data_IF_066658528691
#
_entry.id   IF_066658528691
#
_cell.length_a   1.000
_cell.length_b   1.000
_cell.length_c   1.000
_cell.angle_alpha   90.00
_cell.angle_beta   90.00
_cell.angle_gamma   90.00
#
_symmetry.space_group_name_H-M   'P 1'
#
loop_
_entity.id
_entity.type
_entity.pdbx_description
1 polymer ?
#
# COMPACT_ATOMS: atom_id res chain seq x y z
N UNK A 1 -31.53 -31.17 -24.49
CA UNK A 1 -31.89 -32.30 -23.34
C UNK A 1 -30.40 -32.06 -22.65
N UNK A 2 -30.71 -32.32 -21.73
CA UNK A 2 -29.15 -32.17 -20.63
C UNK A 2 -29.53 -31.49 -19.42
N UNK A 3 -30.27 -32.15 -18.15
CA UNK A 3 -30.65 -31.16 -17.27
C UNK A 3 -29.40 -30.55 -16.18
N UNK A 4 -29.64 -29.51 -16.17
CA UNK A 4 -28.44 -28.03 -15.04
C UNK A 4 -29.32 -28.91 -13.74
N UNK A 5 -28.29 -29.85 -13.15
CA UNK A 5 -28.31 -30.08 -11.31
C UNK A 5 -27.98 -29.04 -10.60
N UNK A 6 -29.44 -28.26 -9.58
CA UNK A 6 -29.11 -27.58 -8.85
C UNK A 6 -27.84 -27.97 -7.65
N UNK A 7 -27.05 -27.05 -7.20
CA UNK A 7 -26.25 -27.14 -6.50
C UNK A 7 -26.83 -26.69 -5.39
N UNK A 8 -27.06 -27.03 -3.87
CA UNK A 8 -27.79 -26.10 -2.82
C UNK A 8 -26.38 -25.37 -2.08
N UNK A 9 -26.79 -24.40 -1.31
CA UNK A 9 -25.80 -23.28 -0.80
C UNK A 9 -25.87 -24.54 0.54
N UNK A 10 -24.19 -24.33 0.48
CA UNK A 10 -22.91 -25.22 2.30
C UNK A 10 -23.87 -24.64 3.27
N UNK A 11 -24.49 -25.06 3.98
CA UNK A 11 -24.85 -24.60 5.14
C UNK A 11 -23.87 -24.53 5.60
N UNK A 12 -22.99 -23.93 6.88
CA UNK A 12 -22.16 -22.91 7.71
C UNK A 12 -22.43 -23.27 8.93
N UNK A 13 -23.66 -23.48 9.19
CA UNK A 13 -24.39 -23.31 10.98
C UNK A 13 -23.74 -24.69 11.22
N UNK A 14 -22.65 -25.91 10.77
CA UNK A 14 -22.15 -26.88 11.67
C UNK A 14 -20.88 -26.58 11.99
N UNK A 15 -20.34 -25.65 11.97
CA UNK A 15 -18.92 -25.07 12.61
C UNK A 15 -18.42 -24.23 13.60
N UNK A 16 -20.17 -24.55 14.37
CA UNK A 16 -19.85 -23.75 15.51
C UNK A 16 -19.91 -25.12 16.68
N UNK A 17 -20.20 -25.88 16.79
CA UNK A 17 -20.98 -26.68 17.89
C UNK A 17 -19.48 -27.48 18.31
N UNK A 18 -18.81 -27.30 18.14
CA UNK A 18 -17.15 -27.75 18.46
C UNK A 18 -16.37 -26.99 19.45
N UNK A 19 -16.62 -25.96 19.74
CA UNK A 19 -15.81 -25.31 20.81
C UNK A 19 -16.73 -24.95 21.87
N UNK A 20 -17.77 -25.56 22.46
CA UNK A 20 -18.93 -24.98 23.35
C UNK A 20 -18.69 -25.91 24.79
N UNK A 21 -17.71 -27.77 24.34
CA UNK A 21 -17.78 -28.05 25.69
C UNK A 21 -16.19 -28.31 26.13
N UNK A 22 -15.89 -27.79 26.71
CA UNK A 22 -14.94 -27.75 27.93
C UNK A 22 -14.87 -26.75 28.84
N UNK A 23 -15.19 -26.82 29.74
CA UNK A 23 -15.22 -25.45 30.49
C UNK A 23 -13.91 -26.09 32.04
N UNK A 24 -12.91 -24.92 31.75
CA UNK A 24 -12.32 -24.54 33.04
C UNK A 24 -11.80 -23.55 33.21
N UNK A 25 -11.99 -22.23 33.32
CA UNK A 25 -11.23 -21.22 34.25
C UNK A 25 -9.79 -20.57 33.61
N UNK A 26 -10.29 -19.28 33.15
CA UNK A 26 -9.12 -18.18 32.85
C UNK A 26 -9.31 -17.05 33.97
N UNK A 27 -8.88 -16.50 34.42
CA UNK A 27 -8.72 -15.12 35.08
C UNK A 27 -8.88 -14.08 34.45
N UNK A 28 -10.01 -13.26 34.83
CA UNK A 28 -10.16 -11.88 33.62
C UNK A 28 -9.40 -11.23 33.61
N UNK A 29 -8.57 -11.12 32.86
CA UNK A 29 -7.39 -9.79 32.38
C UNK A 29 -8.99 -8.64 32.18
N UNK A 30 -8.57 -7.24 32.19
CA UNK A 30 -9.08 -6.46 32.75
C UNK A 30 -8.78 -5.70 30.95
N UNK A 31 -9.68 -5.60 30.15
CA UNK A 31 -9.25 -5.15 28.76
C UNK A 31 -8.86 -3.64 28.76
N UNK A 32 -9.18 -3.13 30.10
CA UNK A 32 -9.54 -1.35 30.38
C UNK A 32 -7.98 -1.24 30.75
N UNK A 33 -6.94 -2.11 31.25
CA UNK A 33 -5.90 -1.55 31.60
C UNK A 33 -4.77 -1.69 30.37
N UNK A 34 -4.93 -2.25 28.74
CA UNK A 34 -4.33 -2.26 27.67
C UNK A 34 -4.58 -1.11 27.32
N UNK A 35 -5.82 -0.59 27.45
CA UNK A 35 -6.40 0.41 26.39
C UNK A 35 -5.34 1.81 26.87
N UNK A 36 -5.51 1.93 28.38
CA UNK A 36 -5.32 2.96 29.49
C UNK A 36 -3.38 2.99 28.88
N UNK A 37 -2.70 2.18 28.96
CA UNK A 37 -1.13 2.03 28.24
C UNK A 37 -0.92 2.17 26.98
N UNK A 38 -1.77 1.96 26.05
CA UNK A 38 -2.18 2.14 24.65
C UNK A 38 -2.64 4.04 24.54
N UNK A 39 -2.68 4.73 25.16
CA UNK A 39 -3.11 6.02 25.11
C UNK A 39 -2.74 6.71 25.90
N UNK A 40 -1.65 6.49 26.80
CA UNK A 40 -0.81 7.72 27.90
C UNK A 40 0.01 8.43 26.53
N UNK A 41 0.32 10.12 26.74
CA UNK A 41 0.89 11.06 25.88
C UNK A 41 2.89 10.51 26.55
N UNK A 42 3.49 9.97 25.54
CA UNK A 42 4.67 10.04 25.60
C UNK A 42 5.79 10.92 25.86
N UNK A 43 6.87 11.01 26.95
CA UNK A 43 7.31 12.02 27.48
C UNK A 43 8.66 12.57 26.44
N UNK A 44 8.92 14.07 26.64
CA UNK A 44 10.00 14.62 25.51
C UNK A 44 11.38 14.16 25.20
N UNK A 45 11.37 13.76 24.52
CA UNK A 45 12.92 13.77 24.20
C UNK A 45 13.96 14.68 24.23
N UNK A 46 14.68 14.91 25.27
CA UNK A 46 15.60 16.13 25.44
C UNK A 46 16.78 15.95 24.04
N UNK A 47 17.09 16.90 23.93
CA UNK A 47 17.92 17.70 22.72
C UNK A 47 19.13 17.22 23.43
N UNK A 48 20.56 16.51 22.24
CA UNK A 48 21.52 16.53 22.59
C UNK A 48 22.09 16.76 21.08
N UNK A 49 22.44 17.85 20.65
CA UNK A 49 23.19 18.45 19.33
C UNK A 49 24.77 18.98 19.45
N UNK A 50 25.30 18.15 18.94
CA UNK A 50 26.90 18.33 18.81
C UNK A 50 27.47 18.82 17.55
N UNK A 51 27.12 20.34 17.75
CA UNK A 51 27.46 20.92 16.60
C UNK A 51 28.81 20.45 16.04
N UNK A 52 29.28 20.03 15.03
CA UNK A 52 30.10 19.89 14.12
C UNK A 52 30.55 20.69 12.91
N UNK A 53 30.03 21.73 12.89
CA UNK A 53 30.22 22.86 12.19
C UNK A 53 31.43 23.91 12.52
N UNK A 54 32.16 23.75 13.47
CA UNK A 54 33.29 24.67 13.48
C UNK A 54 34.46 23.94 13.45
N UNK A 55 35.05 22.79 12.56
CA UNK A 55 36.20 22.81 12.37
C UNK A 55 36.11 22.54 10.86
N UNK A 56 37.28 23.35 9.92
CA UNK A 56 37.41 23.63 8.61
C UNK A 56 36.63 24.67 7.82
N UNK A 57 37.07 25.75 8.08
CA UNK A 57 37.03 26.76 6.60
C UNK A 57 37.72 26.53 5.68
N UNK A 58 37.09 26.60 4.32
CA UNK A 58 37.47 26.82 3.39
C UNK A 58 36.57 27.56 2.17
N UNK A 59 37.21 28.82 1.78
CA UNK A 59 36.71 29.78 1.07
C UNK A 59 37.27 29.38 -0.22
N UNK A 60 36.51 29.15 -1.14
CA UNK A 60 36.51 28.61 -2.84
C UNK A 60 35.44 29.38 -3.69
N UNK A 61 35.43 30.65 -4.05
CA UNK A 61 34.87 30.85 -5.32
C UNK A 61 34.89 29.95 -6.42
N UNK A 62 34.45 29.21 -7.07
CA UNK A 62 33.79 28.52 -8.64
C UNK A 62 32.66 29.17 -9.51
N UNK A 63 32.75 29.48 -10.34
CA UNK A 63 32.31 30.20 -11.69
C UNK A 63 31.05 29.47 -11.56
N UNK A 64 29.91 29.79 -12.47
CA UNK A 64 28.93 29.53 -13.14
C UNK A 64 29.02 28.57 -14.00
N UNK A 65 29.12 27.31 -13.49
CA UNK A 65 29.07 26.21 -14.87
C UNK A 65 27.52 25.75 -14.85
N UNK A 66 27.06 26.00 -15.82
CA UNK A 66 25.60 25.53 -16.70
C UNK A 66 25.27 23.86 -16.33
N UNK A 67 24.77 23.85 -15.15
CA UNK A 67 24.32 22.42 -14.78
C UNK A 67 23.05 22.21 -15.42
N UNK A 68 23.07 21.72 -17.09
CA UNK A 68 22.21 20.69 -17.59
C UNK A 68 22.00 19.23 -17.01
N UNK A 69 22.33 19.06 -15.38
CA UNK A 69 21.53 18.36 -14.86
C UNK A 69 20.27 18.09 -15.33
N UNK A 70 19.31 17.64 -16.03
CA UNK A 70 17.79 17.16 -15.86
C UNK A 70 17.37 16.36 -14.71
N UNK A 71 16.90 17.46 -14.00
CA UNK A 71 16.17 17.09 -12.54
C UNK A 71 14.98 16.23 -13.03
N UNK A 72 16.03 14.76 -11.89
CA UNK A 72 14.92 13.66 -12.96
C UNK A 72 13.23 13.84 -12.48
N UNK A 73 12.36 14.05 -13.26
CA UNK A 73 11.50 14.45 -12.95
C UNK A 73 9.98 13.30 -13.52
N UNK A 74 9.05 12.77 -12.67
CA UNK A 74 7.40 11.74 -13.43
C UNK A 74 7.38 12.86 -14.72
N UNK A 75 7.67 11.86 -15.59
CA UNK A 75 7.45 11.37 -16.85
C UNK A 75 6.05 10.96 -17.30
N UNK A 76 5.73 10.03 -16.43
CA UNK A 76 4.52 9.46 -17.00
C UNK A 76 3.64 8.94 -15.69
N UNK A 77 2.38 9.13 -15.47
CA UNK A 77 1.53 8.96 -14.14
C UNK A 77 0.55 7.57 -14.71
N UNK A 78 1.04 6.63 -14.12
CA UNK A 78 0.29 5.54 -14.27
C UNK A 78 -0.95 5.08 -13.72
N UNK A 79 -2.00 5.75 -14.01
CA UNK A 79 -3.55 5.52 -13.80
C UNK A 79 -4.10 4.78 -13.84
N UNK A 80 -3.58 3.53 -12.78
CA UNK A 80 -4.06 2.42 -12.30
C UNK A 80 -4.44 2.31 -11.35
N UNK A 81 -5.55 1.36 -10.39
CA UNK A 81 -5.69 1.41 -8.98
C UNK A 81 -5.17 0.04 -8.76
N UNK A 82 -4.94 -0.36 -7.53
CA UNK A 82 -3.98 -1.58 -7.20
C UNK A 82 -5.15 -2.70 -7.76
N UNK A 83 -4.41 -4.03 -8.14
CA UNK A 83 -5.09 -5.07 -8.92
C UNK A 83 -5.56 -5.15 -10.29
N UNK A 84 -5.04 -3.92 -11.29
CA UNK A 84 -5.52 -3.70 -12.25
C UNK A 84 -4.85 -4.09 -13.01
N UNK A 85 -3.42 -5.01 -13.07
CA UNK A 85 -2.36 -5.68 -13.85
C UNK A 85 -1.07 -4.61 -13.94
N UNK A 86 -1.04 -3.70 -12.68
CA UNK A 86 -0.06 -2.41 -12.78
C UNK A 86 1.27 -3.14 -12.87
N UNK A 87 1.83 -4.39 -12.17
CA UNK A 87 2.88 -5.44 -12.39
C UNK A 87 3.31 -5.53 -14.05
N UNK A 88 2.79 -5.74 -14.40
CA UNK A 88 2.73 -5.84 -16.13
C UNK A 88 3.47 -4.96 -17.03
N UNK A 89 2.31 -3.40 -16.34
CA UNK A 89 2.60 -2.52 -17.09
C UNK A 89 4.26 -2.06 -16.39
N UNK A 90 4.58 -1.84 -15.24
CA UNK A 90 5.20 -1.40 -14.73
C UNK A 90 6.63 -2.39 -15.53
N UNK A 91 6.59 -3.52 -15.40
CA UNK A 91 7.58 -4.08 -16.67
C UNK A 91 7.69 -3.77 -17.87
N UNK A 92 6.67 -3.57 -18.77
CA UNK A 92 6.24 -2.87 -20.05
C UNK A 92 7.37 -1.58 -19.97
N UNK A 93 7.19 -0.56 -18.33
CA UNK A 93 7.84 0.28 -18.77
C UNK A 93 9.41 0.33 -18.64
N UNK A 94 9.67 -0.41 -17.99
CA UNK A 94 10.95 -1.35 -17.64
C UNK A 94 12.18 -1.38 -18.91
N UNK A 95 11.44 -2.61 -19.59
CA UNK A 95 11.44 -2.86 -21.04
C UNK A 95 11.60 -1.41 -22.04
N UNK A 96 11.08 -0.68 -21.98
CA UNK A 96 11.16 0.55 -22.79
C UNK A 96 12.33 2.08 -22.21
N UNK A 97 13.18 1.17 -21.24
CA UNK A 97 14.53 2.30 -20.75
C UNK A 97 14.13 2.86 -19.27
N UNK A 98 12.78 2.84 -18.81
CA UNK A 98 12.10 3.59 -17.50
C UNK A 98 12.66 3.37 -16.47
N UNK A 99 12.95 4.32 -15.50
CA UNK A 99 12.59 4.09 -14.16
C UNK A 99 11.25 4.01 -13.42
N UNK A 100 10.98 2.48 -13.19
CA UNK A 100 9.81 2.76 -12.54
C UNK A 100 9.24 2.22 -11.14
N UNK A 101 8.60 3.49 -10.29
CA UNK A 101 8.21 2.79 -8.68
C UNK A 101 7.09 1.93 -8.70
N UNK A 102 6.86 0.49 -8.32
CA UNK A 102 5.94 -0.20 -7.93
C UNK A 102 6.05 -0.79 -6.90
N UNK A 103 4.62 -1.00 -5.95
CA UNK A 103 4.54 -1.19 -4.70
C UNK A 103 4.84 -2.32 -4.30
N UNK A 104 5.40 -3.81 -5.05
CA UNK A 104 5.90 -4.71 -4.53
C UNK A 104 6.98 -5.24 -5.07
N UNK A 105 8.19 -4.10 -5.67
CA UNK A 105 9.28 -4.61 -5.84
C UNK A 105 10.34 -4.86 -4.69
N UNK A 106 10.05 -3.78 -3.78
CA UNK A 106 10.42 -3.70 -2.31
C UNK A 106 9.41 -3.60 -1.38
N UNK A 107 8.29 -3.91 -1.05
CA UNK A 107 7.94 -4.30 -0.06
C UNK A 107 7.97 -3.98 1.57
N UNK A 108 9.67 -3.93 2.21
CA UNK A 108 9.99 -3.43 3.41
C UNK A 108 10.67 -2.00 2.90
N UNK A 109 11.31 -1.78 1.56
CA UNK A 109 12.22 -0.78 1.35
C UNK A 109 11.49 0.63 0.74
N UNK A 110 10.11 0.09 0.61
CA UNK A 110 8.73 1.56 0.26
C UNK A 110 8.76 2.51 0.97
N UNK A 111 8.79 4.40 1.09
CA UNK A 111 9.36 5.12 2.14
C UNK A 111 7.55 5.00 2.72
N UNK A 112 7.23 4.16 3.16
CA UNK A 112 5.89 4.15 4.24
C UNK A 112 5.46 5.13 4.90
N UNK A 113 6.32 5.86 5.60
CA UNK A 113 6.38 6.56 6.40
C UNK A 113 5.98 8.56 5.63
N UNK A 114 6.64 8.08 4.49
CA UNK A 114 6.46 9.25 3.59
C UNK A 114 4.62 8.92 3.06
N UNK A 115 4.59 8.21 2.48
CA UNK A 115 3.02 7.54 1.96
C UNK A 115 2.06 8.13 3.10
N UNK A 116 2.24 7.51 4.37
CA UNK A 116 1.15 7.50 4.91
C UNK A 116 1.11 9.19 5.80
N UNK A 117 2.24 10.12 5.81
CA UNK A 117 2.01 11.22 5.83
C UNK A 117 1.64 12.00 4.08
N UNK A 118 2.07 12.04 3.15
CA UNK A 118 0.90 11.92 1.76
C UNK A 118 -0.23 11.68 2.82
N UNK A 119 -1.10 10.45 2.63
CA UNK A 119 -2.07 10.32 2.50
C UNK A 119 -3.22 11.09 4.11
N UNK A 120 -2.34 11.47 5.25
CA UNK A 120 -2.43 12.24 5.95
C UNK A 120 -3.06 14.09 5.42
N UNK A 121 -1.97 14.54 4.74
CA UNK A 121 -1.94 15.38 4.07
C UNK A 121 -2.97 15.50 2.93
N UNK A 122 -3.07 14.53 1.87
CA UNK A 122 -4.25 14.21 1.13
C UNK A 122 -5.92 14.32 1.36
N UNK A 123 -6.05 13.56 2.94
CA UNK A 123 -7.38 13.26 3.01
C UNK A 123 -7.24 13.55 4.65
N UNK A 124 -7.25 15.07 4.90
CA UNK A 124 -7.11 14.85 6.58
C UNK A 124 -8.08 14.81 7.32
N UNK A 125 -9.35 14.21 7.20
CA UNK A 125 -10.83 13.71 7.86
C UNK A 125 -10.14 12.05 8.23
N UNK A 126 -9.46 11.62 8.02
CA UNK A 126 -9.04 10.39 8.33
C UNK A 126 -8.31 9.40 9.46
N UNK A 127 -8.75 8.83 10.24
CA UNK A 127 -9.02 8.43 11.40
C UNK A 127 -7.32 8.12 11.20
N UNK A 128 -7.07 8.73 12.76
CA UNK A 128 -5.99 9.21 13.13
C UNK A 128 -4.80 9.60 12.49
N UNK A 129 -5.48 10.39 11.47
CA UNK A 129 -4.13 11.42 10.72
C UNK A 129 -3.75 12.51 11.94
N UNK A 130 -2.48 12.70 11.49
CA UNK A 130 -1.77 14.10 12.19
C UNK A 130 -2.21 15.34 11.12
N UNK A 131 -2.83 16.55 11.33
CA UNK A 131 -3.28 17.52 10.61
C UNK A 131 -1.64 17.73 9.91
N UNK A 132 -1.78 18.10 8.51
CA UNK A 132 -0.70 18.39 7.71
C UNK A 132 -1.33 19.72 6.47
N UNK A 133 -0.25 20.09 6.23
CA UNK A 133 -0.19 21.14 4.82
C UNK A 133 -0.44 20.06 3.70
N UNK A 134 -1.33 20.33 2.82
CA UNK A 134 -1.27 19.52 1.45
C UNK A 134 0.28 19.71 0.70
N UNK A 135 0.62 18.00 0.27
CA UNK A 135 1.33 18.18 -0.14
C UNK A 135 2.01 19.09 -1.97
N UNK A 136 3.06 19.38 -1.09
CA UNK A 136 3.52 20.34 -2.52
C UNK A 136 4.08 19.62 -3.32
N UNK A 137 4.45 20.25 -5.08
CA UNK A 137 5.82 19.42 -5.64
C UNK A 137 6.94 18.86 -5.40
N UNK A 138 7.43 19.59 -4.47
CA UNK A 138 8.79 19.39 -3.33
C UNK A 138 8.65 17.90 -2.44
N UNK A 139 7.71 17.89 -2.30
CA UNK A 139 6.96 17.16 -0.84
C UNK A 139 6.61 15.92 -1.96
N UNK A 140 6.03 15.66 -3.13
CA UNK A 140 5.92 14.29 -4.39
C UNK A 140 7.59 14.21 -4.49
N UNK A 141 8.54 15.02 -4.93
CA UNK A 141 10.06 14.72 -5.15
C UNK A 141 10.27 13.96 -4.56
N UNK A 142 10.54 14.33 -3.20
CA UNK A 142 10.93 13.60 -2.38
C UNK A 142 10.28 11.77 -2.23
N UNK A 143 9.44 11.93 -2.42
CA UNK A 143 8.56 10.36 -2.55
C UNK A 143 8.89 9.86 -3.84
N UNK A 144 8.86 10.26 -4.96
CA UNK A 144 9.04 9.57 -5.98
C UNK A 144 9.68 10.59 -7.46
N UNK A 145 9.46 11.83 -7.11
CA UNK A 145 10.11 12.28 -8.46
C UNK A 145 10.89 12.69 -9.24
N UNK A 146 11.95 12.79 -7.59
CA UNK A 146 13.83 12.75 -8.13
C UNK A 146 13.79 10.95 -8.25
N UNK A 147 13.65 9.88 -8.16
CA UNK A 147 14.34 8.90 -8.29
C UNK A 147 13.40 7.96 -9.19
N UNK A 148 12.50 8.62 -9.95
CA UNK A 148 11.86 7.89 -11.32
C UNK A 148 11.48 8.92 -12.12
N UNK A 149 10.90 7.89 -13.10
CA UNK A 149 10.44 8.41 -14.67
C UNK A 149 9.39 8.36 -14.12
N UNK A 150 8.59 7.09 -13.88
CA UNK A 150 7.04 6.64 -13.94
C UNK A 150 6.91 5.92 -12.60
N UNK A 151 5.44 6.26 -12.51
CA UNK A 151 5.05 5.73 -10.74
C UNK A 151 3.76 4.88 -10.93
N UNK A 152 3.59 3.91 -10.01
CA UNK A 152 2.24 3.15 -10.45
C UNK A 152 2.06 2.33 -8.52
N UNK A 153 0.89 1.61 -8.92
CA UNK A 153 0.40 1.11 -7.59
C UNK A 153 -0.14 1.96 -5.87
N UNK A 154 1.38 2.49 -5.32
CA UNK A 154 1.20 2.70 -4.25
C UNK A 154 1.07 4.27 -4.57
N UNK A 155 0.91 4.95 -5.59
CA UNK A 155 0.95 6.19 -6.37
C UNK A 155 -0.73 6.52 -6.52
N UNK A 156 -1.40 5.54 -7.39
CA UNK A 156 -2.47 5.63 -7.87
C UNK A 156 -3.32 6.21 -7.03
N UNK A 157 -3.59 6.42 -6.49
CA UNK A 157 -4.66 6.79 -4.90
C UNK A 157 -4.22 8.44 -5.10
N UNK A 158 -3.25 9.19 -5.29
CA UNK A 158 -2.83 10.08 -5.59
C UNK A 158 -2.49 10.86 -6.63
N UNK A 159 -2.98 10.05 -7.62
CA UNK A 159 -2.86 10.27 -9.14
C UNK A 159 -3.25 11.97 -9.13
N UNK A 160 -4.68 12.26 -8.36
CA UNK A 160 -4.80 13.67 -8.42
C UNK A 160 -4.31 15.04 -8.43
N UNK A 161 -3.58 14.48 -7.27
CA UNK A 161 -2.54 15.22 -6.47
C UNK A 161 -1.57 15.05 -7.47
N UNK A 162 -1.21 14.21 -7.87
CA UNK A 162 0.00 14.38 -8.60
C UNK A 162 0.01 14.36 -9.97
N UNK A 163 -1.27 14.58 -10.89
CA UNK A 163 -1.45 15.12 -12.29
C UNK A 163 -1.61 17.16 -12.09
N UNK A 164 -1.46 17.15 -10.66
CA UNK A 164 -1.42 18.46 -10.22
C UNK A 164 -0.15 19.05 -9.85
N UNK A 165 0.95 18.37 -10.07
CA UNK A 165 1.97 18.84 -9.03
C UNK A 165 2.93 18.36 -10.55
N UNK A 166 2.92 17.43 -11.26
CA UNK A 166 2.98 17.27 -12.55
C UNK A 166 2.95 17.36 -14.12
N UNK A 167 2.29 18.78 -14.11
CA UNK A 167 1.49 19.13 -15.59
C UNK A 167 2.38 18.72 -16.81
N UNK A 168 3.21 18.02 -16.88
CA UNK A 168 3.23 18.14 -18.04
C UNK A 168 3.78 16.66 -18.02
N UNK A 169 3.47 15.61 -17.03
CA UNK A 169 3.56 14.16 -17.44
C UNK A 169 2.26 13.61 -17.82
N UNK A 170 2.71 12.97 -18.93
CA UNK A 170 1.91 11.83 -19.26
C UNK A 170 0.87 10.80 -18.77
N UNK A 171 -0.15 10.51 -18.57
CA UNK A 171 -0.83 9.97 -18.22
C UNK A 171 -1.50 9.06 -19.36
N UNK A 172 -1.22 7.59 -18.08
CA UNK A 172 -1.73 6.16 -19.21
C UNK A 172 -2.75 5.41 -17.63
N UNK A 173 -3.65 5.53 -18.35
CA UNK A 173 -5.20 5.41 -17.55
C UNK A 173 -5.34 3.79 -17.68
N UNK A 174 -5.59 2.67 -17.11
CA UNK A 174 -5.72 1.61 -17.19
C UNK A 174 -7.24 1.55 -16.27
N UNK A 175 -8.14 1.26 -16.55
CA UNK A 175 -9.55 0.86 -15.71
C UNK A 175 -10.45 -0.55 -16.46
N UNK A 176 -10.48 -0.90 -15.37
CA UNK A 176 -11.45 -2.01 -15.54
C UNK A 176 -13.24 -1.97 -15.05
N UNK A 177 -13.82 -2.85 -15.76
CA UNK A 177 -15.55 -3.04 -14.83
C UNK A 177 -14.88 -3.11 -13.52
N UNK A 178 -15.82 -2.38 -13.13
CA UNK A 178 -15.87 -2.30 -11.26
C UNK A 178 -16.17 -3.40 -10.88
N UNK A 179 -17.77 -4.01 -11.09
CA UNK A 179 -17.81 -5.77 -10.55
C UNK A 179 -17.07 -6.51 -10.95
N UNK A 180 -16.21 -6.85 -12.15
CA UNK A 180 -14.91 -7.46 -12.36
C UNK A 180 -13.84 -7.06 -11.32
N UNK A 181 -13.18 -5.58 -10.51
CA UNK A 181 -12.30 -5.17 -10.37
C UNK A 181 -12.75 -5.86 -8.93
N UNK A 182 -13.97 -5.19 -8.25
CA UNK A 182 -13.95 -4.88 -6.73
C UNK A 182 -13.64 -5.97 -5.81
N UNK A 183 -14.00 -7.69 -6.35
CA UNK A 183 -13.54 -8.43 -5.51
C UNK A 183 -12.25 -8.99 -5.85
N UNK A 184 -11.76 -8.48 -6.04
CA UNK A 184 -9.91 -8.76 -6.48
C UNK A 184 -9.11 -7.87 -5.18
N UNK A 185 -10.03 -6.03 -5.60
CA UNK A 185 -9.37 -5.35 -4.28
C UNK A 185 -9.86 -5.70 -3.18
N UNK A 186 -11.03 -6.25 -2.90
CA UNK A 186 -11.52 -6.42 -1.69
C UNK A 186 -10.78 -7.52 -0.88
N UNK A 187 -10.64 -8.71 -1.72
CA UNK A 187 -9.94 -9.60 -1.35
C UNK A 187 -8.15 -9.64 -0.92
N UNK A 188 -7.95 -9.04 -1.94
CA UNK A 188 -6.48 -8.92 -1.30
C UNK A 188 -5.83 -7.97 -0.67
N UNK A 189 -6.92 -6.82 -0.64
CA UNK A 189 -6.13 -5.89 0.02
C UNK A 189 -6.78 -5.36 1.71
N UNK A 190 -8.50 -5.44 1.23
CA UNK A 190 -9.46 -5.30 2.00
C UNK A 190 -9.50 -5.92 3.40
N UNK A 191 -9.89 -7.65 3.17
CA UNK A 191 -9.72 -8.49 3.81
C UNK A 191 -8.11 -8.74 4.50
N UNK A 192 -7.04 -8.24 3.86
CA UNK A 192 -5.80 -8.35 4.54
C UNK A 192 -5.65 -7.49 5.50
N UNK A 193 -5.93 -6.58 5.74
CA UNK A 193 -5.69 -4.80 6.73
C UNK A 193 -6.49 -4.73 7.36
N UNK A 194 -7.82 -5.13 7.04
CA UNK A 194 -9.03 -5.10 8.09
C UNK A 194 -9.29 -6.12 8.72
N UNK A 195 -9.50 -6.89 8.15
CA UNK A 195 -11.13 -8.02 8.72
C UNK A 195 -10.62 -9.18 9.70
N UNK A 196 -9.20 -9.00 10.20
CA UNK A 196 -8.63 -10.15 11.10
C UNK A 196 -8.35 -9.47 12.29
N UNK A 197 -9.14 -9.87 13.80
CA UNK A 197 -8.35 -8.98 14.89
C UNK A 197 -7.50 -8.69 15.34
N UNK A 198 -6.40 -9.94 14.50
CA UNK A 198 -5.14 -10.39 15.05
C UNK A 198 -3.84 -8.56 13.96
N UNK A 199 -4.98 -8.22 12.94
CA UNK A 199 -4.44 -7.18 11.98
C UNK A 199 -3.89 -6.30 12.92
N UNK A 200 -4.06 -5.59 14.34
CA UNK A 200 -3.72 -4.20 14.94
C UNK A 200 -2.17 -5.11 15.09
N UNK A 201 -2.43 -5.81 16.33
CA UNK A 201 -1.42 -6.80 17.12
C UNK A 201 -0.05 -7.15 16.04
N UNK A 202 -0.78 -7.72 14.46
CA UNK A 202 0.95 -7.53 13.71
C UNK A 202 1.30 -6.40 13.09
N UNK A 203 0.47 -4.74 12.87
CA UNK A 203 1.08 -3.84 12.79
C UNK A 203 1.65 -3.21 14.05
N UNK A 204 1.34 -3.32 15.09
CA UNK A 204 1.94 -3.28 16.21
C UNK A 204 3.45 -3.60 16.09
N UNK A 205 3.71 -5.21 15.98
CA UNK A 205 4.81 -5.97 15.72
C UNK A 205 6.09 -5.22 14.85
N UNK A 206 4.77 -5.35 13.53
CA UNK A 206 5.81 -4.85 12.49
C UNK A 206 6.52 -3.52 12.19
N UNK A 207 5.63 -2.06 12.99
CA UNK A 207 6.59 -1.45 13.17
C UNK A 207 7.57 -1.79 14.64
N UNK A 208 7.55 -2.27 15.78
CA UNK A 208 7.80 -1.92 16.42
C UNK A 208 9.43 -2.50 16.80
N UNK A 209 9.19 -3.89 15.98
CA UNK A 209 10.02 -5.18 15.39
C UNK A 209 11.06 -4.85 14.60
N UNK A 210 10.30 -3.97 13.17
CA UNK A 210 10.81 -4.28 12.34
C UNK A 210 10.60 -2.96 11.41
N UNK A 211 10.34 -2.29 12.68
CA UNK A 211 10.27 -0.34 11.53
C UNK A 211 9.22 -0.59 10.18
N UNK A 212 8.33 -1.30 9.96
CA UNK A 212 8.18 -1.22 8.94
C UNK A 212 6.04 -0.81 9.32
N UNK A 213 6.41 0.52 8.64
CA UNK A 213 4.50 1.27 9.05
C UNK A 213 3.57 1.05 7.56
N UNK A 214 4.13 -0.09 6.61
CA UNK A 214 3.08 -0.51 5.42
C UNK A 214 1.49 -0.78 5.82
N UNK A 215 0.98 -1.28 6.60
CA UNK A 215 -0.31 -1.75 6.76
C UNK A 215 -0.93 -0.03 7.43
N UNK A 216 -0.09 0.51 8.76
CA UNK A 216 -0.87 1.70 9.00
C UNK A 216 -1.03 2.40 7.83
N UNK A 217 0.66 2.79 7.06
CA UNK A 217 0.03 3.73 5.93
C UNK A 217 -1.21 3.40 5.04
N UNK A 218 -0.96 1.86 4.35
CA UNK A 218 -2.05 2.00 3.80
C UNK A 218 -3.58 1.79 4.11
N UNK A 219 -3.51 1.78 5.43
CA UNK A 219 -4.77 1.86 6.10
C UNK A 219 -5.58 3.22 6.42
N UNK A 220 -4.60 4.26 6.24
CA UNK A 220 -4.48 5.62 5.79
C UNK A 220 -5.26 5.95 4.70
N UNK A 221 -4.54 5.35 3.72
CA UNK A 221 -4.49 5.38 2.06
C UNK A 221 -6.19 5.16 1.82
N UNK A 222 -6.50 4.04 2.15
CA UNK A 222 -7.40 3.91 1.66
C UNK A 222 -8.89 3.98 2.45
N UNK A 223 -8.88 4.53 3.80
CA UNK A 223 -9.45 5.48 4.75
C UNK A 223 -9.85 6.77 3.95
N UNK A 224 -8.69 6.87 3.62
CA UNK A 224 -8.80 8.49 2.65
C UNK A 224 -9.27 8.26 1.41
N UNK A 225 -9.14 7.58 0.20
CA UNK A 225 -9.41 7.21 -0.99
C UNK A 225 -10.81 7.02 -1.09
N UNK A 226 -11.52 6.04 -0.18
CA UNK A 226 -12.74 5.64 0.09
C UNK A 226 -13.47 6.77 0.75
N UNK A 227 -12.68 7.37 1.41
CA UNK A 227 -13.59 9.02 2.10
C UNK A 227 -14.60 8.33 3.27
N UNK A 228 -13.63 7.20 4.15
CA UNK A 228 -13.86 6.43 5.01
C UNK A 228 -13.49 6.39 6.22
N UNK A 229 -14.18 6.36 7.31
CA UNK A 229 -13.40 6.11 8.48
C UNK A 229 -13.78 4.53 9.40
N UNK A 230 -14.22 3.24 8.81
CA UNK A 230 -14.48 2.00 8.81
C UNK A 230 -14.43 0.94 7.46
N UNK A 231 -14.96 -0.62 8.18
CA UNK A 231 -14.57 -1.04 6.82
C UNK A 231 -16.20 -0.86 6.03
N UNK A 232 -16.74 -0.71 6.66
CA UNK A 232 -18.35 -0.42 6.01
C UNK A 232 -18.64 0.38 5.04
N UNK A 233 -17.83 1.43 5.61
CA UNK A 233 -17.72 3.25 5.20
C UNK A 233 -17.34 2.39 3.56
N UNK A 234 -16.17 2.06 3.56
CA UNK A 234 -15.55 1.56 2.35
C UNK A 234 -15.86 1.07 1.32
N UNK A 235 -16.95 -0.14 1.35
CA UNK A 235 -17.89 -0.89 1.08
C UNK A 235 -18.94 0.22 0.67
N UNK A 236 -19.52 0.70 1.19
CA UNK A 236 -20.39 1.47 0.87
C UNK A 236 -20.54 2.79 -0.45
N UNK A 237 -18.86 2.98 0.45
CA UNK A 237 -18.53 4.25 -1.11
C UNK A 237 -17.95 3.92 -2.30
N UNK A 238 -17.25 2.81 -2.12
CA UNK A 238 -16.35 2.31 -3.07
C UNK A 238 -16.86 2.56 -5.15
N UNK A 239 -17.68 2.20 -5.18
CA UNK A 239 -19.04 2.20 -6.75
C UNK A 239 -18.45 3.70 -7.11
N UNK A 240 -19.19 4.49 -6.24
CA UNK A 240 -18.98 5.68 -6.40
C UNK A 240 -17.77 6.43 -6.06
N UNK A 241 -16.50 6.31 -4.79
CA UNK A 241 -15.43 6.95 -5.21
C UNK A 241 -14.83 6.42 -6.57
N UNK A 242 -14.75 5.28 -7.09
CA UNK A 242 -14.85 4.19 -8.01
C UNK A 242 -14.32 5.62 -9.44
N UNK A 243 -15.69 5.72 -9.41
CA UNK A 243 -16.09 6.24 -10.54
C UNK A 243 -16.11 8.04 -10.85
N UNK A 244 -16.09 8.27 -9.67
CA UNK A 244 -15.05 9.88 -9.56
C UNK A 244 -14.18 9.89 -9.72
N UNK A 245 -13.30 9.13 -9.21
CA UNK A 245 -12.05 8.69 -9.61
C UNK A 245 -11.32 8.97 -10.56
N UNK A 246 -12.28 8.35 -11.84
CA UNK A 246 -11.61 8.14 -13.19
C UNK A 246 -12.27 9.39 -14.25
N UNK A 247 -13.27 9.87 -13.35
CA UNK A 247 -14.14 10.90 -13.89
C UNK A 247 -13.63 11.99 -13.95
N UNK A 248 -12.82 12.07 -12.60
CA UNK A 248 -12.40 13.51 -12.49
C UNK A 248 -10.79 13.49 -13.19
N UNK A 249 -10.13 12.42 -13.32
CA UNK A 249 -9.13 12.21 -13.78
C UNK A 249 -9.12 12.67 -15.55
N UNK A 250 -10.47 12.02 -15.76
CA UNK A 250 -10.12 12.91 -17.21
C UNK A 250 -10.94 14.12 -17.40
N UNK A 251 -11.73 14.41 -16.39
CA UNK A 251 -11.69 16.61 -16.40
C UNK A 251 -10.35 16.65 -16.15
N UNK A 252 -9.23 16.20 -15.62
CA UNK A 252 -8.29 16.78 -15.69
C UNK A 252 -6.84 16.90 -16.49
N UNK A 253 -7.48 15.79 -17.16
CA UNK A 253 -6.47 15.74 -18.27
C UNK A 253 -6.75 15.49 -19.55
N UNK A 254 -5.84 16.41 -20.60
CA UNK A 254 -6.92 16.66 -21.78
C UNK A 254 -6.58 15.50 -22.70
N UNK A 255 -6.80 15.18 -24.15
CA UNK A 255 -6.90 13.73 -24.49
C UNK A 255 -5.67 13.44 -24.81
N UNK A 256 -4.29 14.75 -25.83
CA UNK A 256 -3.37 14.54 -25.99
C UNK A 256 -2.71 14.08 -24.65
N UNK A 257 -2.76 13.88 -24.01
CA UNK A 257 -1.98 14.19 -22.84
C UNK A 257 -2.04 13.01 -22.00
N UNK A 258 -3.23 11.79 -22.50
CA UNK A 258 -4.09 11.21 -22.11
C UNK A 258 -4.34 9.58 -22.84
N UNK A 259 -3.99 8.17 -22.04
CA UNK A 259 -3.81 7.12 -23.02
C UNK A 259 -4.92 6.42 -22.41
N UNK A 260 -5.81 5.78 -23.26
CA UNK A 260 -6.91 5.07 -22.12
C UNK A 260 -5.90 3.71 -22.78
N UNK A 261 -5.57 2.72 -22.04
CA UNK A 261 -5.30 1.43 -22.27
C UNK A 261 -5.62 0.44 -21.60
N UNK A 262 -6.29 -0.34 -22.38
CA UNK A 262 -6.72 -1.48 -22.03
C UNK A 262 -5.33 -2.93 -21.94
N UNK A 263 -5.67 -3.94 -21.06
CA UNK A 263 -4.34 -4.66 -20.65
C UNK A 263 -3.97 -5.30 -21.68
N UNK A 264 -4.74 -5.45 -23.05
CA UNK A 264 -4.83 -6.36 -23.91
C UNK A 264 -4.51 -6.02 -25.52
N UNK A 265 -3.79 -4.57 -25.14
CA UNK A 265 -3.80 -3.91 -26.30
C UNK A 265 -2.15 -3.34 -26.49
N UNK A 266 -1.59 -4.47 -26.25
CA UNK A 266 -0.28 -5.09 -26.04
C UNK A 266 0.80 -3.78 -26.71
N UNK A 267 2.08 -3.75 -27.29
CA UNK A 267 3.22 -2.61 -27.40
C UNK A 267 2.52 -1.49 -27.86
N UNK A 268 1.94 -1.47 -29.27
CA UNK A 268 1.81 -0.23 -30.31
C UNK A 268 1.25 1.25 -29.50
N UNK A 269 0.16 0.84 -28.86
CA UNK A 269 -0.73 1.91 -28.36
C UNK A 269 0.42 2.77 -27.24
N UNK A 270 0.79 2.00 -26.55
CA UNK A 270 1.74 2.12 -25.32
C UNK A 270 3.21 2.96 -25.83
N UNK A 271 4.21 2.85 -26.99
CA UNK A 271 4.91 2.77 -27.42
C UNK A 271 4.56 4.19 -28.06
N UNK A 272 3.84 4.23 -29.40
CA UNK A 272 3.44 5.40 -29.96
C UNK A 272 2.73 7.13 -28.91
N UNK A 273 2.26 6.49 -27.88
CA UNK A 273 1.91 7.47 -27.27
C UNK A 273 2.92 8.02 -26.23
N UNK A 274 3.76 7.35 -25.70
CA UNK A 274 5.29 7.44 -25.33
C UNK A 274 6.16 7.88 -25.85
N UNK A 275 6.36 7.72 -27.48
CA UNK A 275 7.08 8.41 -28.04
C UNK A 275 8.67 6.97 -28.29
N UNK A 276 8.05 5.66 -28.38
CA UNK A 276 9.23 5.01 -28.28
C UNK A 276 9.12 4.13 -29.42
N UNK A 277 10.09 3.30 -30.12
CA UNK A 277 10.21 2.43 -30.68
C UNK A 277 9.57 0.83 -29.88
N UNK A 278 8.86 -0.23 -31.08
CA UNK A 278 8.32 -1.46 -30.32
C UNK A 278 8.89 -1.85 -30.05
N UNK A 279 9.35 -2.81 -29.06
CA UNK A 279 10.42 -4.07 -28.86
C UNK A 279 10.42 -5.03 -29.13
N UNK A 280 10.86 -5.43 -30.01
CA UNK A 280 11.07 -7.29 -30.61
C UNK A 280 10.88 -8.14 -29.33
N UNK A 281 9.88 -7.75 -28.27
CA UNK A 281 9.68 -8.86 -26.90
C UNK A 281 8.08 -8.77 -26.92
N UNK A 282 7.32 -10.17 -26.43
CA UNK A 282 5.89 -10.34 -26.14
C UNK A 282 6.12 -9.00 -25.17
N UNK A 283 4.56 -8.95 -25.28
CA UNK A 283 4.32 -8.15 -23.98
C UNK A 283 4.10 -8.95 -22.63
N UNK A 284 4.50 -7.99 -21.28
CA UNK A 284 4.90 -8.44 -20.66
C UNK A 284 3.46 -8.90 -19.75
N UNK A 285 3.50 -10.24 -19.19
CA UNK A 285 2.10 -10.92 -18.76
C UNK A 285 2.48 -11.13 -17.46
N UNK A 286 2.25 -10.47 -16.12
CA UNK A 286 2.74 -10.94 -14.92
C UNK A 286 1.03 -10.46 -14.16
N UNK A 287 1.10 -11.29 -13.22
CA UNK A 287 -0.28 -11.02 -12.31
C UNK A 287 -1.34 -11.81 -12.94
N UNK A 288 -1.26 -12.88 -13.68
CA UNK A 288 -2.42 -13.07 -14.72
C UNK A 288 -2.57 -14.41 -13.69
N UNK A 289 -3.58 -14.54 -12.93
CA UNK A 289 -4.13 -15.10 -11.66
C UNK A 289 -3.92 -16.74 -11.99
N UNK A 290 -2.47 -17.01 -11.52
CA UNK A 290 -2.00 -18.50 -11.33
C UNK A 290 -3.03 -19.00 -9.64
N UNK A 291 -3.78 -19.60 -10.52
CA UNK A 291 -5.05 -20.43 -9.65
C UNK A 291 -4.31 -21.11 -8.08
N UNK A 292 -3.80 -20.21 -7.51
CA UNK A 292 -2.97 -21.12 -6.74
C UNK A 292 -3.64 -21.96 -6.14
N UNK A 293 -3.47 -23.29 -5.81
CA UNK A 293 -4.37 -24.50 -5.03
C UNK A 293 -4.45 -24.02 -3.71
N UNK A 294 -5.44 -24.63 -3.22
CA UNK A 294 -6.37 -24.58 -1.76
C UNK A 294 -4.78 -24.61 -0.64
N UNK A 295 -3.91 -25.93 -1.58
CA UNK A 295 -2.61 -26.18 -0.42
C UNK A 295 -1.55 -25.81 -0.90
N UNK A 296 -1.76 -24.73 -1.90
CA UNK A 296 -0.22 -23.42 -1.67
C UNK A 296 -0.25 -22.91 -0.39
N UNK A 297 -1.92 -22.06 -1.02
CA UNK A 297 -2.26 -20.85 0.22
C UNK A 297 -2.14 -21.12 1.39
N UNK A 298 -2.37 -22.27 2.20
CA UNK A 298 -2.57 -23.05 3.16
C UNK A 298 -0.98 -23.25 3.59
N UNK A 299 0.24 -23.80 2.40
CA UNK A 299 1.28 -24.03 2.70
C UNK A 299 2.26 -22.30 3.02
N UNK A 300 1.72 -21.97 1.79
CA UNK A 300 2.32 -20.69 2.67
C UNK A 300 1.80 -19.54 3.94
N UNK A 301 1.07 -20.12 3.78
CA UNK A 301 -0.01 -19.70 5.48
C UNK A 301 0.58 -20.01 6.74
N UNK A 302 0.66 -21.74 6.59
CA UNK A 302 1.66 -22.31 7.80
C UNK A 302 3.04 -22.01 7.78
N UNK A 303 3.54 -21.61 6.64
CA UNK A 303 4.91 -21.26 6.67
C UNK A 303 5.08 -19.63 7.11
N UNK A 304 4.14 -18.72 6.76
CA UNK A 304 4.58 -17.52 7.56
C UNK A 304 3.84 -17.76 9.01
N UNK A 305 3.05 -18.00 9.55
CA UNK A 305 2.67 -18.37 10.87
C UNK A 305 3.52 -19.02 11.45
N UNK A 306 3.93 -20.03 11.41
CA UNK A 306 5.64 -20.65 11.61
C UNK A 306 6.85 -20.34 11.93
N UNK A 307 6.88 -19.10 10.90
CA UNK A 307 8.46 -18.25 10.94
C UNK A 307 7.91 -16.88 12.23
N UNK A 308 6.64 -16.62 11.98
CA UNK A 308 5.97 -15.59 13.25
C UNK A 308 6.27 -16.53 14.99
N UNK A 309 5.56 -17.29 14.49
CA UNK A 309 6.25 -18.33 15.67
C UNK A 309 7.35 -18.43 16.53
N UNK A 310 8.59 -18.44 15.48
CA UNK A 310 9.33 -18.64 16.23
C UNK A 310 10.15 -17.55 16.79
N UNK A 311 9.74 -16.11 16.05
CA UNK A 311 10.06 -15.40 16.35
C UNK A 311 9.50 -14.79 17.62
N UNK A 312 8.17 -15.08 17.91
CA UNK A 312 7.78 -14.82 19.28
C UNK A 312 7.69 -15.71 20.66
N UNK A 313 7.97 -17.01 19.92
CA UNK A 313 8.15 -18.21 21.10
C UNK A 313 8.78 -17.58 21.98
N UNK A 314 10.13 -16.91 21.83
CA UNK A 314 11.34 -16.99 23.39
C UNK A 314 10.50 -15.63 23.85
N UNK A 315 9.84 -15.05 23.35
CA UNK A 315 9.01 -13.53 24.15
C UNK A 315 8.10 -14.34 25.09
N UNK A 316 7.25 -15.06 24.88
CA UNK A 316 6.08 -15.61 25.21
C UNK A 316 6.59 -16.79 26.45
N UNK A 317 7.76 -17.70 26.20
CA UNK A 317 8.65 -18.74 26.96
C UNK A 317 9.06 -17.42 28.09
N UNK A 318 9.68 -16.94 27.94
CA UNK A 318 10.32 -15.92 29.05
C UNK A 318 9.11 -14.97 29.87
N UNK A 319 7.57 -14.19 29.31
CA UNK A 319 6.71 -14.32 29.88
C UNK A 319 5.87 -15.53 30.69
N UNK A 320 5.90 -16.64 30.45
CA UNK A 320 5.72 -17.81 31.33
C UNK A 320 6.28 -17.82 31.91
N UNK A 321 7.92 -18.09 32.05
CA UNK A 321 8.96 -18.25 33.06
C UNK A 321 8.92 -16.96 34.25
N UNK A 322 8.20 -15.76 33.63
CA UNK A 322 8.40 -14.66 34.92
C UNK A 322 6.86 -14.49 35.58
N UNK A 323 6.11 -15.11 34.72
CA UNK A 323 4.60 -15.49 35.92
C UNK A 323 4.71 -16.44 36.73
N UNK A 324 5.33 -17.73 36.17
CA UNK A 324 5.54 -19.09 36.96
C UNK A 324 6.60 -18.56 37.91
N UNK A 325 7.58 -17.71 38.15
CA UNK A 325 8.69 -17.08 38.89
C UNK A 325 7.81 -16.33 39.96
N UNK A 326 7.14 -15.73 39.29
CA UNK A 326 5.62 -14.97 40.90
C UNK A 326 4.79 -15.81 41.20
N UNK A 327 4.34 -17.22 40.40
CA UNK A 327 3.10 -17.86 41.46
C UNK A 327 3.20 -18.65 42.11
N UNK A 328 5.23 -19.21 42.24
CA UNK A 328 5.75 -19.74 42.98
C UNK A 328 6.64 -19.62 44.18
N UNK A 329 6.69 -18.25 44.24
CA UNK A 329 7.31 -17.53 45.06
C UNK A 329 6.38 -17.32 46.71
#
# INVERSE_FOLDING_TARGET
MGTFGDAAPIDVTFLISDLTNESSSFPSFPFSEILRLLTSPEPPIAQLSLDLNTLVGFHTDIMEDQDQSSQQELVVIHAALFRMGTTSLADAYRTLGYTVHHGVDDIRGNPWVLIEKAAEATWPSIPGATQRQPYTRQDWDSLWGSKYDIVTDLASPFVHQLIKAYPNAKVVVVQRDFDSWWPSFRSQLLTTLFTSPLVPIGLFFDWHLNGVRAGYAMRKVHFGFFGAKNLEEIEANARQTYDRYYETLRQMVPPERRLEYKMDDGWEPLCAFLGKDVPDVPFPRLNVRRRRSKEEILAWRNEKIRRRAKKVAPWVLALLGVVAAIWYR
#
